data_IF_141940424364
#
_entry.id   IF_141940424364
#
_cell.length_a   1.000
_cell.length_b   1.000
_cell.length_c   1.000
_cell.angle_alpha   90.00
_cell.angle_beta   90.00
_cell.angle_gamma   90.00
#
_symmetry.space_group_name_H-M   'P 1'
#
loop_
_entity.id
_entity.type
_entity.pdbx_description
1 polymer ?
#
# COMPACT_ATOMS: atom_id res chain seq x y z
N UNK A 1 24.80 -10.69 22.05
CA UNK A 1 23.45 -10.49 21.46
C UNK A 1 23.42 -9.47 20.14
N UNK A 2 22.59 -10.07 19.25
CA UNK A 2 22.35 -8.62 18.01
C UNK A 2 21.61 -7.46 19.15
N UNK A 3 22.37 -6.21 18.41
CA UNK A 3 21.54 -5.09 19.07
C UNK A 3 20.34 -4.62 18.67
N UNK A 4 19.26 -4.50 18.69
CA UNK A 4 18.06 -4.07 18.08
C UNK A 4 17.70 -2.87 18.01
N UNK A 5 17.32 -2.48 17.41
CA UNK A 5 16.88 -0.78 17.42
C UNK A 5 15.78 -1.35 18.66
N UNK A 6 14.85 -1.44 18.72
CA UNK A 6 13.79 -1.78 19.57
C UNK A 6 14.29 -1.61 21.25
N UNK A 7 15.86 -2.27 21.25
CA UNK A 7 16.52 -2.29 22.45
C UNK A 7 17.08 -0.92 22.79
N UNK A 8 16.85 0.12 21.75
CA UNK A 8 17.78 1.55 21.97
C UNK A 8 16.83 2.25 21.78
N UNK A 9 15.78 2.04 21.54
CA UNK A 9 14.54 3.56 21.09
C UNK A 9 14.43 4.10 22.16
N UNK A 10 14.49 5.55 22.17
CA UNK A 10 14.24 6.44 23.06
C UNK A 10 13.21 7.16 22.79
N UNK A 11 11.74 7.70 23.80
CA UNK A 11 10.50 7.92 23.83
C UNK A 11 10.59 9.60 24.54
N UNK A 12 10.32 9.79 23.83
CA UNK A 12 9.73 11.50 24.46
C UNK A 12 8.09 12.17 24.17
N UNK A 13 7.56 12.11 25.45
CA UNK A 13 6.13 12.25 25.43
C UNK A 13 5.63 13.85 25.39
N UNK A 14 5.06 14.59 24.93
CA UNK A 14 4.24 15.44 24.37
C UNK A 14 2.98 15.57 24.98
N UNK A 15 2.85 16.12 26.11
CA UNK A 15 1.40 16.34 27.07
C UNK A 15 -0.30 16.43 25.89
N UNK A 16 0.47 17.24 24.82
CA UNK A 16 -1.03 17.17 23.78
C UNK A 16 -0.58 16.62 22.49
N UNK A 17 0.23 15.73 22.51
CA UNK A 17 0.67 15.43 20.88
C UNK A 17 1.45 14.06 20.77
N UNK A 18 2.22 13.73 19.36
CA UNK A 18 2.53 12.71 19.13
C UNK A 18 3.61 12.43 20.64
N UNK A 19 4.09 10.86 20.28
CA UNK A 19 5.29 10.49 21.47
C UNK A 19 6.11 10.84 20.18
N UNK A 20 7.21 11.19 20.50
CA UNK A 20 8.34 11.11 19.76
C UNK A 20 9.88 9.63 20.03
N UNK A 21 9.62 8.55 18.89
CA UNK A 21 10.66 7.84 19.23
C UNK A 21 11.77 8.23 18.85
N UNK A 22 13.07 7.86 19.33
CA UNK A 22 14.64 7.62 18.21
C UNK A 22 15.21 7.04 18.73
N UNK A 23 15.93 6.49 17.54
CA UNK A 23 17.27 5.57 17.69
C UNK A 23 18.07 6.05 17.90
N UNK A 24 18.31 7.16 16.55
CA UNK A 24 20.10 7.56 16.77
C UNK A 24 19.74 9.36 16.24
N UNK A 25 18.75 9.63 15.79
CA UNK A 25 17.67 10.75 15.60
C UNK A 25 18.08 11.99 16.98
N UNK A 26 18.53 13.26 16.69
CA UNK A 26 18.50 14.12 17.60
C UNK A 26 16.74 14.40 17.63
N UNK A 27 16.56 15.29 18.52
CA UNK A 27 15.13 15.73 19.60
C UNK A 27 15.40 17.35 19.92
N UNK A 28 14.99 17.78 18.93
CA UNK A 28 14.92 19.34 19.47
C UNK A 28 13.68 19.36 20.72
N UNK A 29 13.76 19.81 21.64
CA UNK A 29 13.05 20.59 22.71
C UNK A 29 13.05 22.53 22.52
N UNK A 30 11.20 22.66 22.06
CA UNK A 30 10.89 23.74 22.25
C UNK A 30 9.39 23.79 22.56
N UNK A 31 8.97 24.91 23.24
CA UNK A 31 8.13 25.72 23.89
C UNK A 31 7.60 24.41 24.98
N UNK A 32 8.60 24.05 25.57
CA UNK A 32 8.51 22.65 26.03
C UNK A 32 7.76 21.46 25.70
N UNK A 33 7.76 21.35 24.16
CA UNK A 33 7.65 19.74 23.45
C UNK A 33 9.07 19.74 22.85
N UNK A 34 8.50 18.39 22.61
CA UNK A 34 9.37 17.57 21.92
C UNK A 34 9.24 17.58 20.12
N UNK A 35 10.09 17.57 18.92
CA UNK A 35 10.11 17.65 17.93
C UNK A 35 11.56 16.88 17.23
N UNK A 36 11.32 16.01 16.49
CA UNK A 36 12.23 15.38 15.53
C UNK A 36 12.89 15.94 15.09
N UNK A 37 14.61 16.08 15.00
CA UNK A 37 15.17 16.85 14.19
C UNK A 37 15.74 16.24 12.79
N UNK A 38 14.09 16.23 11.55
CA UNK A 38 14.19 15.82 10.55
C UNK A 38 15.36 15.99 9.12
N UNK A 39 16.34 17.07 9.51
CA UNK A 39 17.93 17.30 8.98
C UNK A 39 19.16 16.93 9.87
N UNK A 40 19.20 16.56 11.03
CA UNK A 40 19.97 16.62 11.61
C UNK A 40 20.50 18.01 11.85
N UNK A 41 20.63 19.05 11.54
CA UNK A 41 20.98 20.27 11.46
C UNK A 41 21.18 20.92 13.08
N UNK A 42 20.27 20.14 14.12
CA UNK A 42 20.00 21.64 15.12
C UNK A 42 18.58 22.42 14.87
N UNK A 43 18.41 22.85 14.01
CA UNK A 43 17.69 23.84 14.06
C UNK A 43 16.50 23.96 13.78
N UNK A 44 15.19 24.22 14.41
CA UNK A 44 14.06 24.01 14.41
C UNK A 44 13.55 24.64 13.16
N UNK A 45 12.81 23.55 12.13
CA UNK A 45 12.36 23.92 11.13
C UNK A 45 11.10 23.99 10.89
N UNK A 46 9.76 24.59 9.86
CA UNK A 46 8.47 24.35 9.80
C UNK A 46 8.30 22.91 9.42
N UNK A 47 8.97 22.07 8.74
CA UNK A 47 8.51 20.82 8.59
C UNK A 47 9.01 19.87 9.86
N UNK A 48 9.66 20.08 10.93
CA UNK A 48 10.04 19.36 12.07
C UNK A 48 8.90 19.72 12.75
N UNK A 49 8.05 20.50 13.04
CA UNK A 49 6.55 21.25 13.65
C UNK A 49 5.28 20.46 13.35
N UNK A 50 5.31 18.86 14.04
CA UNK A 50 4.10 17.98 13.77
C UNK A 50 2.43 18.99 14.48
N UNK A 51 2.84 20.39 14.93
CA UNK A 51 1.11 21.67 14.87
C UNK A 51 0.95 21.98 13.85
N UNK A 52 1.85 21.83 12.04
CA UNK A 52 1.33 22.30 11.75
C UNK A 52 0.62 21.55 10.87
N UNK A 53 -0.17 21.77 9.58
CA UNK A 53 -0.78 20.47 8.53
C UNK A 53 0.07 20.42 7.98
N UNK A 54 0.15 19.09 7.83
CA UNK A 54 0.79 17.49 6.97
C UNK A 54 1.03 17.91 5.75
N UNK A 55 0.21 18.96 5.23
CA UNK A 55 0.79 19.34 3.95
C UNK A 55 1.55 20.17 3.63
N UNK A 56 1.26 21.81 4.52
CA UNK A 56 2.49 22.66 4.97
C UNK A 56 3.75 21.82 5.18
N UNK A 57 3.78 21.08 5.91
CA UNK A 57 5.36 20.51 5.94
C UNK A 57 5.94 19.72 5.48
N UNK A 58 5.11 18.83 4.44
CA UNK A 58 5.00 18.53 3.13
C UNK A 58 5.92 19.57 1.98
N UNK A 59 5.38 20.34 1.72
CA UNK A 59 5.61 21.44 0.99
C UNK A 59 6.10 22.29 1.41
N UNK A 60 7.30 22.29 2.66
CA UNK A 60 8.37 22.80 3.54
C UNK A 60 9.45 21.70 3.23
N UNK A 61 9.19 20.46 3.60
CA UNK A 61 10.31 19.74 3.54
C UNK A 61 10.70 19.06 2.32
N UNK A 62 9.92 19.30 0.71
CA UNK A 62 10.37 18.48 0.14
C UNK A 62 11.34 19.76 -0.93
N UNK A 63 11.09 20.82 0.12
CA UNK A 63 12.09 22.52 -0.58
C UNK A 63 13.64 21.43 0.22
N UNK A 64 13.89 20.96 0.94
CA UNK A 64 14.80 20.79 1.73
C UNK A 64 15.57 19.23 1.16
N UNK A 65 15.07 18.48 0.61
CA UNK A 65 15.15 17.29 0.18
C UNK A 65 16.06 17.85 -1.73
N UNK A 66 17.25 16.59 -1.48
CA UNK A 66 17.66 17.03 -2.71
C UNK A 66 17.23 16.19 -4.17
N UNK A 67 17.64 16.05 -5.53
CA UNK A 67 16.59 15.99 -6.71
C UNK A 67 16.74 14.04 -5.91
N UNK A 68 17.95 13.95 -6.16
CA UNK A 68 17.69 12.21 -5.91
C UNK A 68 16.94 11.61 -4.97
N UNK A 69 16.92 12.36 -3.80
CA UNK A 69 16.03 11.99 -2.21
C UNK A 69 14.72 12.30 -2.86
N UNK A 70 14.46 12.72 -3.34
CA UNK A 70 12.99 13.22 -4.26
C UNK A 70 12.76 11.86 -5.45
N UNK A 71 13.58 11.97 -5.73
CA UNK A 71 12.91 11.00 -7.07
C UNK A 71 13.07 9.59 -6.59
N UNK A 72 13.67 9.11 -5.31
CA UNK A 72 13.74 7.89 -4.70
C UNK A 72 12.31 8.38 -4.15
N UNK A 73 11.46 9.04 -3.58
CA UNK A 73 10.20 8.70 -3.06
C UNK A 73 9.31 8.40 -4.01
N UNK A 74 9.27 8.11 -5.28
CA UNK A 74 8.63 7.64 -6.35
C UNK A 74 8.68 6.23 -6.63
N UNK A 75 9.42 5.09 -6.03
CA UNK A 75 9.78 4.26 -6.11
C UNK A 75 9.28 3.45 -4.96
N UNK A 76 8.35 2.34 -5.26
CA UNK A 76 8.45 1.25 -4.47
C UNK A 76 9.18 -0.28 -4.61
N UNK A 77 10.25 -0.62 -4.50
CA UNK A 77 10.68 -1.57 -4.72
C UNK A 77 10.66 -2.74 -3.80
N UNK A 78 10.75 -3.90 -4.53
CA UNK A 78 10.04 -5.31 -3.42
C UNK A 78 11.69 -5.67 -3.00
N UNK A 79 11.39 -5.98 -1.48
CA UNK A 79 12.58 -6.08 -0.52
C UNK A 79 12.52 -7.26 0.10
N UNK A 80 13.14 -7.83 0.91
CA UNK A 80 13.87 -9.06 1.56
C UNK A 80 13.79 -8.81 3.00
N UNK A 81 13.97 -9.71 3.85
CA UNK A 81 13.60 -10.28 5.34
C UNK A 81 15.12 -10.97 5.40
N UNK A 82 16.34 -10.60 6.71
CA UNK A 82 17.30 -11.27 6.37
C UNK A 82 17.02 -12.60 6.66
N UNK A 83 15.92 -12.83 7.95
CA UNK A 83 15.63 -13.92 8.36
C UNK A 83 14.55 -15.12 7.34
N UNK A 84 14.42 -14.33 6.22
CA UNK A 84 12.71 -15.10 5.65
C UNK A 84 12.96 -14.82 3.77
N UNK A 85 14.02 -15.39 3.25
CA UNK A 85 14.45 -15.57 2.12
C UNK A 85 13.22 -16.36 0.92
N UNK A 86 12.32 -16.86 1.23
CA UNK A 86 11.40 -17.43 0.44
C UNK A 86 11.13 -16.75 -0.40
N UNK A 87 11.35 -15.79 -1.35
CA UNK A 87 11.39 -15.38 -2.54
C UNK A 87 12.55 -15.39 -3.83
N UNK A 88 13.63 -15.82 -2.60
CA UNK A 88 15.02 -15.34 -3.14
C UNK A 88 15.71 -16.99 -2.83
N UNK A 89 15.22 -17.82 -2.82
CA UNK A 89 16.07 -19.09 -2.77
C UNK A 89 17.13 -19.54 -3.00
N UNK A 90 17.93 -19.33 -4.05
CA UNK A 90 19.48 -19.04 -4.08
C UNK A 90 20.66 -17.84 -3.53
N UNK A 91 19.37 -16.88 -2.82
CA UNK A 91 20.27 -16.04 -1.96
C UNK A 91 20.78 -16.59 -0.94
N UNK A 92 22.17 -15.78 -0.62
CA UNK A 92 22.33 -15.70 0.58
C UNK A 92 22.94 -15.13 1.54
N UNK A 93 22.29 -14.66 2.52
CA UNK A 93 22.02 -13.34 3.05
C UNK A 93 23.23 -12.81 4.14
N UNK A 94 23.58 -11.47 4.17
CA UNK A 94 24.48 -10.94 5.00
C UNK A 94 24.05 -10.33 5.96
N UNK A 95 23.35 -10.52 6.97
CA UNK A 95 22.77 -10.36 8.20
C UNK A 95 23.37 -8.64 8.64
N UNK A 96 22.54 -7.46 9.11
CA UNK A 96 23.53 -6.49 9.87
C UNK A 96 23.76 -7.00 10.93
N UNK A 97 24.07 -5.85 11.89
CA UNK A 97 24.35 -6.25 13.43
C UNK A 97 23.19 -6.33 14.25
N UNK A 98 22.04 -6.09 13.73
CA UNK A 98 20.70 -6.69 14.47
C UNK A 98 20.63 -7.86 14.23
N UNK A 99 20.90 -8.48 12.79
CA UNK A 99 20.24 -10.04 12.60
C UNK A 99 18.79 -9.96 11.75
N UNK A 100 18.65 -8.69 11.50
CA UNK A 100 17.32 -8.36 11.16
C UNK A 100 17.51 -8.21 9.67
N UNK A 101 17.97 -7.18 9.18
CA UNK A 101 18.40 -6.82 7.53
C UNK A 101 18.92 -7.72 6.89
N UNK A 102 18.86 -7.94 5.59
CA UNK A 102 19.89 -7.98 4.75
C UNK A 102 20.61 -7.23 4.02
N UNK A 103 22.09 -7.16 4.09
CA UNK A 103 22.97 -6.33 3.36
C UNK A 103 23.91 -6.99 2.66
N UNK A 104 23.63 -7.91 2.32
CA UNK A 104 24.17 -8.82 0.92
C UNK A 104 23.45 -8.39 -0.41
N UNK A 105 24.43 -8.06 -1.46
CA UNK A 105 23.46 -7.77 -2.96
C UNK A 105 22.99 -8.76 -3.33
N UNK A 106 21.72 -8.84 -3.91
CA UNK A 106 21.10 -9.71 -4.69
C UNK A 106 20.83 -9.24 -6.11
N UNK A 107 21.59 -10.10 -7.04
CA UNK A 107 21.67 -10.26 -8.39
C UNK A 107 20.86 -11.69 -8.84
N UNK A 108 19.45 -11.19 -9.63
CA UNK A 108 19.20 -12.25 -9.67
C UNK A 108 17.71 -11.94 -10.55
N UNK A 109 17.05 -13.50 -11.01
CA UNK A 109 15.74 -13.50 -11.57
C UNK A 109 14.73 -13.73 -10.36
N UNK A 110 13.44 -13.09 -10.29
CA UNK A 110 12.65 -13.53 -9.53
C UNK A 110 11.12 -13.72 -10.97
N UNK A 111 10.21 -13.86 -10.35
CA UNK A 111 8.78 -14.27 -11.29
C UNK A 111 8.47 -12.46 -11.35
N UNK A 112 9.38 -11.81 -11.13
CA UNK A 112 8.95 -9.78 -11.66
C UNK A 112 10.11 -9.23 -12.37
N UNK A 113 10.62 -10.34 -12.90
CA UNK A 113 12.19 -9.97 -13.55
C UNK A 113 13.36 -9.83 -13.12
N UNK A 114 14.28 -9.35 -13.64
CA UNK A 114 15.81 -9.69 -13.25
C UNK A 114 15.36 -8.16 -12.23
N UNK A 115 16.79 -8.43 -11.10
CA UNK A 115 16.60 -7.36 -10.25
C UNK A 115 17.87 -7.59 -9.79
N UNK A 116 18.51 -6.31 -9.72
CA UNK A 116 20.32 -5.95 -9.42
C UNK A 116 19.78 -5.18 -8.03
N UNK A 117 19.52 -5.40 -6.66
CA UNK A 117 19.54 -4.91 -5.64
C UNK A 117 20.49 -4.99 -4.54
N UNK A 118 20.87 -3.78 -3.99
CA UNK A 118 21.82 -3.47 -2.99
C UNK A 118 21.65 -4.17 -1.68
N UNK A 119 22.62 -4.07 -0.92
CA UNK A 119 21.84 -4.55 0.59
C UNK A 119 21.24 -3.47 0.92
N UNK A 120 20.15 -3.51 1.99
CA UNK A 120 19.34 -3.22 2.81
C UNK A 120 19.69 -1.45 3.55
N UNK A 121 21.31 -1.60 4.00
CA UNK A 121 21.61 -0.41 5.07
C UNK A 121 21.94 0.06 3.23
N UNK A 122 22.75 -0.01 2.81
CA UNK A 122 22.62 0.85 1.20
C UNK A 122 21.84 1.20 0.39
N UNK A 123 20.44 0.47 0.46
CA UNK A 123 19.15 0.72 -0.26
C UNK A 123 18.99 1.89 0.49
N UNK A 124 18.64 2.56 1.90
CA UNK A 124 18.29 3.40 2.43
C UNK A 124 18.94 4.56 2.53
N UNK A 125 20.42 4.34 2.89
CA UNK A 125 21.51 5.33 3.14
C UNK A 125 22.15 5.95 1.76
N UNK A 126 22.02 5.18 0.73
CA UNK A 126 22.72 5.27 -0.64
C UNK A 126 21.56 5.73 -1.36
N UNK A 127 20.62 5.01 -1.99
CA UNK A 127 19.62 4.95 -2.55
C UNK A 127 18.42 5.67 -2.29
N UNK A 128 18.44 6.21 -1.13
CA UNK A 128 17.85 6.91 -0.22
C UNK A 128 15.95 6.29 -0.47
N UNK A 129 16.04 4.91 -0.46
CA UNK A 129 14.79 4.42 -1.07
C UNK A 129 14.26 4.70 0.44
N UNK A 130 12.26 4.93 0.27
CA UNK A 130 11.69 4.97 1.51
C UNK A 130 10.23 4.38 1.14
N UNK A 131 9.96 3.87 0.13
CA UNK A 131 9.18 2.56 0.09
C UNK A 131 9.36 1.83 -0.28
N UNK A 132 8.93 0.33 0.32
CA UNK A 132 8.98 -0.88 0.11
C UNK A 132 7.62 -1.66 0.15
N UNK A 133 7.96 -2.82 -0.62
CA UNK A 133 7.36 -3.61 -0.73
C UNK A 133 7.41 -5.67 0.05
N UNK A 134 7.06 -6.05 0.87
CA UNK A 134 6.78 -6.87 2.30
C UNK A 134 6.29 -7.96 1.33
N UNK A 135 6.85 -9.33 1.04
CA UNK A 135 5.91 -10.67 0.82
C UNK A 135 6.40 -11.67 1.50
N UNK A 136 7.27 -11.20 2.69
CA UNK A 136 7.68 -12.35 3.37
C UNK A 136 6.23 -12.55 4.35
N UNK A 137 6.38 -14.01 5.35
CA UNK A 137 5.16 -14.03 6.51
C UNK A 137 5.65 -14.00 7.10
N UNK A 138 6.86 -13.09 8.28
CA UNK A 138 7.65 -13.03 9.29
C UNK A 138 6.06 -13.42 10.46
N UNK A 139 6.71 -13.90 11.86
CA UNK A 139 6.35 -13.52 13.21
C UNK A 139 6.04 -12.25 13.50
N UNK A 140 5.12 -11.74 14.18
CA UNK A 140 4.65 -10.57 13.97
C UNK A 140 6.15 -9.60 15.27
N UNK A 141 6.79 -10.74 15.54
CA UNK A 141 7.98 -9.82 16.64
C UNK A 141 8.91 -9.76 16.28
N UNK A 142 9.06 -10.49 14.81
CA UNK A 142 10.15 -10.40 13.85
C UNK A 142 10.06 -9.83 12.44
N UNK A 143 8.50 -8.98 12.45
CA UNK A 143 8.29 -7.72 11.60
C UNK A 143 8.29 -6.73 12.08
N UNK A 144 7.93 -6.22 13.61
CA UNK A 144 8.09 -5.36 14.18
C UNK A 144 9.60 -5.02 14.33
N UNK A 145 10.35 -5.75 15.00
CA UNK A 145 11.57 -5.51 14.88
C UNK A 145 12.64 -5.01 13.47
N UNK A 146 12.18 -5.63 12.42
CA UNK A 146 12.46 -5.61 11.16
C UNK A 146 12.10 -3.80 10.41
N UNK A 147 11.09 -3.58 10.85
CA UNK A 147 10.53 -2.37 10.44
C UNK A 147 11.15 -1.47 11.51
N UNK A 148 11.38 -1.34 12.64
CA UNK A 148 11.94 -0.58 14.13
C UNK A 148 13.62 -0.74 13.30
N UNK A 149 14.10 -1.32 13.12
CA UNK A 149 16.00 -1.67 12.18
C UNK A 149 15.43 -0.86 11.09
N UNK A 150 14.86 -0.64 10.06
CA UNK A 150 14.59 0.13 9.27
C UNK A 150 15.01 1.36 9.12
N UNK A 151 13.77 1.80 9.88
CA UNK A 151 13.19 2.87 10.35
C UNK A 151 14.93 3.50 11.36
N UNK A 152 15.49 3.03 12.04
CA UNK A 152 16.95 3.26 12.81
C UNK A 152 17.54 3.55 11.90
N UNK A 153 17.75 3.09 10.49
CA UNK A 153 19.04 2.84 9.85
C UNK A 153 18.50 4.08 8.87
N UNK A 154 17.55 4.62 8.21
CA UNK A 154 16.74 5.90 8.06
C UNK A 154 17.04 7.34 8.63
N UNK A 155 17.28 6.88 10.15
CA UNK A 155 17.82 8.71 11.07
C UNK A 155 18.70 8.44 10.69
N UNK A 156 19.86 7.75 10.34
CA UNK A 156 21.12 7.97 9.94
C UNK A 156 21.23 8.74 8.85
N UNK A 157 20.45 8.81 7.87
CA UNK A 157 20.63 9.78 6.84
C UNK A 157 20.17 11.02 6.76
N UNK A 158 21.23 12.12 6.11
CA UNK A 158 20.97 13.66 6.37
C UNK A 158 19.50 13.63 6.35
N UNK A 159 18.89 13.69 4.90
CA UNK A 159 17.53 13.68 5.50
C UNK A 159 16.69 12.12 6.19
N UNK A 160 15.75 12.30 7.12
CA UNK A 160 15.13 11.51 7.54
C UNK A 160 13.43 11.44 6.90
N UNK A 161 12.94 10.92 6.41
CA UNK A 161 12.13 9.92 6.28
C UNK A 161 12.26 8.87 6.45
N UNK A 162 10.71 8.36 7.52
CA UNK A 162 10.85 6.95 7.52
C UNK A 162 10.49 5.88 6.33
N UNK A 163 10.45 4.95 6.74
CA UNK A 163 10.55 3.73 5.64
C UNK A 163 8.72 3.20 5.69
N UNK A 164 8.06 3.33 4.40
CA UNK A 164 6.71 2.97 4.58
C UNK A 164 6.90 1.27 3.74
N UNK A 165 6.50 0.34 4.47
CA UNK A 165 6.25 -0.82 4.21
C UNK A 165 5.10 -0.50 3.47
N UNK A 166 5.05 -1.63 2.76
CA UNK A 166 3.20 -1.81 2.02
C UNK A 166 3.62 -3.65 2.23
N UNK A 167 2.32 -4.14 2.33
CA UNK A 167 1.75 -5.73 2.02
C UNK A 167 0.50 -5.50 1.08
N UNK A 168 0.44 -7.04 0.27
CA UNK A 168 -1.23 -7.15 0.12
C UNK A 168 -1.29 -7.61 1.27
N UNK A 169 -3.07 -7.52 1.90
CA UNK A 169 -4.00 -7.80 2.57
C UNK A 169 -3.46 -9.42 2.59
N UNK A 170 -3.62 -9.65 4.55
CA UNK A 170 -3.33 -10.27 5.42
C UNK A 170 -3.93 -11.17 6.20
N UNK A 171 -4.90 -10.61 6.11
CA UNK A 171 -6.13 -10.96 7.44
C UNK A 171 -7.32 -12.19 6.86
N UNK A 172 -7.44 -11.96 5.52
CA UNK A 172 -8.11 -13.19 4.75
C UNK A 172 -7.38 -13.91 3.73
N UNK A 173 -7.95 -15.34 3.75
CA UNK A 173 -7.50 -16.04 2.74
C UNK A 173 -7.08 -17.66 4.40
N UNK A 174 -7.57 -18.68 3.59
CA UNK A 174 -6.84 -20.32 4.23
C UNK A 174 -6.07 -20.44 3.91
N UNK A 175 -5.37 -19.63 2.76
CA UNK A 175 -3.94 -21.14 2.48
C UNK A 175 -2.93 -19.73 1.83
N UNK A 176 -1.66 -20.42 2.33
CA UNK A 176 -0.27 -20.20 2.29
C UNK A 176 -0.04 -20.11 0.55
N UNK A 177 -0.44 -18.87 -0.54
CA UNK A 177 -0.27 -18.73 -1.28
C UNK A 177 0.80 -18.12 -1.60
N UNK A 178 1.93 -17.96 -1.99
CA UNK A 178 3.47 -17.52 -2.54
C UNK A 178 2.77 -16.84 -3.91
N UNK A 179 2.51 -15.63 -4.13
CA UNK A 179 1.84 -14.93 -5.31
C UNK A 179 1.18 -13.64 -4.91
N UNK A 180 -0.25 -13.83 -5.76
CA UNK A 180 -1.20 -12.63 -5.54
C UNK A 180 -1.97 -12.36 -3.89
N UNK A 181 -1.64 -13.26 -3.01
CA UNK A 181 -2.05 -12.99 -1.64
C UNK A 181 -0.89 -13.55 -0.54
N UNK A 182 -1.09 -12.90 0.19
CA UNK A 182 0.19 -12.90 1.29
C UNK A 182 -0.12 -13.61 2.76
N UNK A 183 0.24 -14.74 3.07
CA UNK A 183 0.08 -15.32 4.49
C UNK A 183 -1.71 -15.95 4.67
N UNK A 184 -1.33 -16.85 4.97
CA UNK A 184 -2.16 -17.74 6.18
C UNK A 184 -1.34 -18.03 7.35
N UNK A 185 -2.43 -17.70 9.13
CA UNK A 185 -1.85 -17.93 10.02
C UNK A 185 -0.44 -17.47 10.61
N UNK A 186 -0.27 -16.03 10.37
CA UNK A 186 0.37 -15.05 11.47
C UNK A 186 -1.02 -14.06 12.02
N UNK A 187 -1.70 -13.66 10.89
CA UNK A 187 -2.81 -12.68 11.39
C UNK A 187 -4.26 -13.46 11.51
N UNK A 188 -5.37 -12.49 12.37
CA UNK A 188 -6.64 -13.27 11.71
C UNK A 188 -6.74 -13.94 10.60
N UNK A 189 -6.90 -15.29 10.27
CA UNK A 189 -7.79 -15.72 9.27
C UNK A 189 -8.56 -15.53 9.20
N UNK A 190 -9.53 -14.33 8.28
CA UNK A 190 -11.23 -14.23 8.43
C UNK A 190 -11.18 -15.08 7.19
N UNK A 191 -12.21 -15.65 6.12
CA UNK A 191 -13.22 -15.70 5.10
C UNK A 191 -12.17 -15.01 4.00
N UNK A 192 -12.05 -15.60 2.70
CA UNK A 192 -11.94 -14.40 1.63
C UNK A 192 -12.83 -13.57 1.52
N UNK A 193 -12.42 -12.32 0.37
CA UNK A 193 -13.32 -11.23 0.70
C UNK A 193 -14.68 -11.45 -0.01
N UNK A 194 -14.62 -12.59 -0.86
CA UNK A 194 -16.17 -12.90 -1.76
C UNK A 194 -17.08 -13.90 -0.22
N UNK A 195 -16.24 -14.83 0.43
CA UNK A 195 -17.11 -15.48 1.59
C UNK A 195 -17.17 -13.76 2.86
N UNK A 196 -16.36 -13.30 2.87
CA UNK A 196 -17.00 -11.65 4.06
C UNK A 196 -18.09 -11.15 3.27
N UNK A 197 -18.12 -11.17 1.90
CA UNK A 197 -19.48 -10.31 1.02
C UNK A 197 -20.71 -10.91 1.30
N UNK A 198 -20.38 -12.88 1.11
CA UNK A 198 -21.48 -13.48 1.14
C UNK A 198 -22.10 -13.57 2.50
N UNK A 199 -21.51 -13.69 4.14
CA UNK A 199 -21.31 -13.22 4.68
C UNK A 199 -22.48 -12.15 5.23
N UNK A 200 -21.88 -10.81 4.48
CA UNK A 200 -22.86 -9.62 4.71
C UNK A 200 -24.22 -9.57 4.27
N UNK A 201 -24.19 -10.48 2.86
CA UNK A 201 -25.42 -10.56 2.60
C UNK A 201 -26.31 -11.59 3.18
N UNK A 202 -26.08 -12.24 4.58
CA UNK A 202 -26.93 -13.24 4.90
C UNK A 202 -27.51 -12.77 6.33
N UNK A 203 -26.69 -11.80 6.56
CA UNK A 203 -26.69 -10.91 7.95
C UNK A 203 -26.16 -9.74 7.98
N UNK A 204 -25.39 -8.82 8.20
CA UNK A 204 -25.10 -7.10 8.53
C UNK A 204 -24.00 -6.80 8.11
N UNK A 205 -24.13 -5.49 7.89
CA UNK A 205 -22.56 -5.06 7.00
C UNK A 205 -21.85 -4.68 8.25
N UNK A 206 -22.26 -5.38 9.39
CA UNK A 206 -21.44 -4.83 10.82
C UNK A 206 -20.48 -5.63 10.86
N UNK A 207 -20.43 -6.84 10.42
CA UNK A 207 -19.44 -7.76 9.77
C UNK A 207 -17.83 -7.16 9.41
N UNK A 208 -18.36 -6.18 8.40
CA UNK A 208 -17.09 -5.29 7.64
C UNK A 208 -16.74 -4.59 8.67
N UNK A 209 -17.08 -3.91 9.59
CA UNK A 209 -16.39 -2.79 10.81
C UNK A 209 -15.40 -4.17 11.46
N UNK A 210 -16.05 -5.24 12.20
CA UNK A 210 -15.39 -5.90 13.09
C UNK A 210 -14.11 -6.34 12.12
N UNK A 211 -14.33 -7.24 10.73
CA UNK A 211 -13.39 -7.43 10.02
C UNK A 211 -12.05 -6.26 9.82
N UNK A 212 -12.40 -5.06 9.56
CA UNK A 212 -11.50 -3.66 9.38
C UNK A 212 -10.90 -3.38 10.74
N UNK A 213 -11.63 -3.25 11.90
CA UNK A 213 -11.19 -2.94 13.19
C UNK A 213 -9.81 -4.01 13.80
N UNK A 214 -9.91 -5.18 13.46
CA UNK A 214 -9.41 -6.20 13.66
C UNK A 214 -8.20 -6.28 12.57
N UNK A 215 -8.18 -5.94 11.09
CA UNK A 215 -7.04 -5.50 9.95
C UNK A 215 -6.62 -4.29 10.65
N UNK A 216 -6.53 -3.88 10.86
CA UNK A 216 -6.17 -2.00 11.58
C UNK A 216 -5.09 -2.93 12.85
N UNK A 217 -5.85 -3.23 13.93
CA UNK A 217 -5.50 -3.27 14.91
C UNK A 217 -4.02 -4.17 15.05
N UNK A 218 -4.48 -5.24 13.90
CA UNK A 218 -3.49 -6.29 14.24
C UNK A 218 -1.89 -5.44 12.70
N UNK A 219 -2.29 -4.55 11.79
CA UNK A 219 -1.12 -4.23 11.24
C UNK A 219 -0.48 -2.99 11.74
N UNK A 220 -1.26 -1.90 12.46
CA UNK A 220 -0.64 -0.91 13.51
C UNK A 220 0.17 -1.88 14.68
N UNK A 221 -0.33 -2.78 14.97
CA UNK A 221 0.82 -3.63 16.19
C UNK A 221 2.22 -3.49 15.89
N UNK A 222 2.46 -4.25 14.62
CA UNK A 222 3.21 -4.61 14.07
C UNK A 222 4.10 -3.50 12.58
N UNK A 223 3.26 -2.44 13.05
CA UNK A 223 4.18 -1.04 12.39
C UNK A 223 3.74 -1.21 10.41
N UNK A 224 3.15 -2.23 10.18
CA UNK A 224 2.66 -2.10 8.78
C UNK A 224 1.44 -1.03 8.69
N UNK A 225 1.82 0.33 7.89
CA UNK A 225 1.40 1.05 7.82
C UNK A 225 0.28 1.48 6.57
N UNK A 226 0.35 0.70 5.73
CA UNK A 226 0.12 0.90 4.03
C UNK A 226 -0.49 -1.06 3.53
N UNK A 227 -1.80 -1.03 2.94
CA UNK A 227 -1.58 -2.27 2.33
C UNK A 227 -2.33 -1.99 0.90
N UNK A 228 -2.17 -3.14 0.26
CA UNK A 228 -2.49 -2.95 -1.09
C UNK A 228 -4.00 -3.75 -1.06
N UNK A 229 -5.08 -3.21 -0.11
CA UNK A 229 -6.19 -3.94 -0.07
C UNK A 229 -7.21 -2.79 -0.11
N UNK A 230 -8.49 -3.06 -0.39
CA UNK A 230 -8.71 -4.43 -1.51
C UNK A 230 -9.18 -3.61 -2.70
N UNK A 231 -9.67 -4.43 -3.71
CA UNK A 231 -10.24 -5.14 -4.42
C UNK A 231 -11.95 -4.31 -5.01
N UNK A 232 -12.04 -3.37 -4.93
CA UNK A 232 -13.28 -2.32 -5.87
C UNK A 232 -13.71 -3.24 -7.10
N UNK A 233 -12.77 -4.15 -7.65
CA UNK A 233 -13.21 -4.82 -9.25
C UNK A 233 -14.57 -5.48 -8.49
N UNK A 234 -15.51 -5.22 -9.71
CA UNK A 234 -16.97 -5.78 -9.90
C UNK A 234 -16.43 -7.10 -10.53
N UNK A 235 -16.85 -8.85 -10.60
CA UNK A 235 -17.02 -9.54 -11.22
C UNK A 235 -17.99 -9.46 -12.34
N UNK A 236 -17.58 -9.10 -13.21
CA UNK A 236 -18.77 -9.41 -14.50
C UNK A 236 -18.70 -9.97 -15.55
N UNK A 237 -17.95 -11.24 -15.54
CA UNK A 237 -17.25 -12.31 -15.87
C UNK A 237 -16.99 -13.37 -15.04
N UNK A 238 -17.78 -14.30 -15.05
CA UNK A 238 -17.05 -15.56 -13.80
C UNK A 238 -15.73 -16.31 -14.17
N UNK A 239 -15.54 -16.24 -15.32
CA UNK A 239 -14.10 -16.81 -15.99
C UNK A 239 -12.79 -16.24 -15.22
N UNK A 240 -13.38 -14.86 -15.14
CA UNK A 240 -11.68 -14.33 -14.51
C UNK A 240 -11.29 -14.90 -12.83
N UNK A 241 -10.24 -15.05 -13.60
CA UNK A 241 -9.28 -15.56 -12.40
C UNK A 241 -8.83 -15.33 -10.93
N UNK A 242 -9.03 -13.64 -11.07
CA UNK A 242 -8.94 -13.15 -9.55
C UNK A 242 -10.62 -12.54 -9.07
N UNK A 243 -11.56 -12.81 -9.07
CA UNK A 243 -12.54 -13.14 -8.31
C UNK A 243 -12.83 -13.06 -6.86
N UNK A 244 -11.62 -14.34 -6.43
CA UNK A 244 -11.34 -14.65 -5.06
C UNK A 244 -10.86 -13.22 -4.53
N UNK A 245 -10.53 -12.18 -5.05
CA UNK A 245 -9.98 -10.90 -4.33
C UNK A 245 -11.31 -9.54 -4.10
N UNK A 246 -11.73 -10.43 -4.91
CA UNK A 246 -13.25 -9.20 -4.58
C UNK A 246 -14.54 -9.10 -3.90
N UNK A 247 -15.57 -8.19 -3.53
CA UNK A 247 -16.29 -8.72 -2.89
C UNK A 247 -17.74 -8.99 -3.55
N UNK A 248 -17.00 -9.53 -5.04
CA UNK A 248 -18.75 -10.12 -5.70
C UNK A 248 -18.90 -9.54 -6.94
N UNK A 249 -20.53 -9.65 -7.81
CA UNK A 249 -21.23 -9.32 -9.38
C UNK A 249 -21.67 -7.79 -8.39
N UNK A 250 -21.91 -7.75 -7.92
CA UNK A 250 -22.95 -5.99 -7.27
C UNK A 250 -22.25 -5.13 -6.61
N UNK A 251 -22.42 -4.20 -7.72
CA UNK A 251 -21.75 -2.96 -7.17
C UNK A 251 -22.32 -2.43 -6.15
N UNK A 252 -23.76 -2.49 -6.01
CA UNK A 252 -24.36 -1.65 -4.28
C UNK A 252 -23.47 -2.19 -3.25
N UNK A 253 -23.66 -3.42 -3.00
CA UNK A 253 -22.78 -4.22 -2.05
C UNK A 253 -21.25 -3.77 -2.18
N UNK A 254 -20.73 -3.79 -3.16
CA UNK A 254 -19.38 -3.43 -3.22
C UNK A 254 -19.17 -2.09 -2.52
N UNK A 255 -20.04 -0.91 -2.91
CA UNK A 255 -19.94 0.73 -2.55
C UNK A 255 -20.35 0.37 -1.63
N UNK A 256 -21.34 -0.61 -0.88
CA UNK A 256 -21.73 -0.83 0.90
C UNK A 256 -20.14 -0.93 1.59
N UNK A 257 -19.58 -2.40 1.26
CA UNK A 257 -18.35 -2.93 1.91
C UNK A 257 -17.31 -1.59 1.95
N UNK A 258 -17.00 -0.93 0.65
CA UNK A 258 -15.64 -0.27 1.04
C UNK A 258 -16.31 0.63 2.02
N UNK A 259 -17.55 2.16 1.65
CA UNK A 259 -18.26 2.50 2.84
C UNK A 259 -17.61 2.71 4.20
N UNK A 260 -18.14 1.46 4.80
CA UNK A 260 -17.18 0.78 6.14
C UNK A 260 -15.67 0.49 6.09
N UNK A 261 -15.11 -0.53 4.77
CA UNK A 261 -13.91 -0.92 5.64
C UNK A 261 -12.42 0.37 5.55
N UNK A 262 -12.90 1.33 4.69
CA UNK A 262 -12.05 2.53 3.92
C UNK A 262 -11.82 3.12 5.34
N UNK A 263 -13.05 3.68 5.93
CA UNK A 263 -12.65 4.81 7.42
C UNK A 263 -12.40 3.74 8.38
N UNK A 264 -12.95 2.37 8.77
CA UNK A 264 -12.33 1.66 9.53
C UNK A 264 -10.72 1.22 9.51
N UNK A 265 -10.23 0.72 8.39
CA UNK A 265 -8.48 0.54 8.01
C UNK A 265 -8.13 1.87 8.62
N UNK A 266 -8.35 2.90 8.04
CA UNK A 266 -7.62 3.93 7.98
C UNK A 266 -7.64 4.68 9.07
N UNK A 267 -8.64 4.05 10.20
CA UNK A 267 -9.34 4.56 11.30
C UNK A 267 -9.92 6.49 11.64
N UNK A 268 -10.09 6.47 10.05
CA UNK A 268 -11.49 8.58 10.29
C UNK A 268 -11.90 8.20 8.89
N UNK A 269 -13.03 8.79 8.92
CA UNK A 269 -13.84 9.02 7.63
C UNK A 269 -12.70 10.10 6.82
N UNK A 270 -12.45 11.07 7.59
CA UNK A 270 -11.47 11.69 7.11
C UNK A 270 -10.21 11.67 6.39
N UNK A 271 -9.47 10.51 6.56
CA UNK A 271 -8.27 9.43 6.09
C UNK A 271 -7.26 8.83 6.89
N UNK A 272 -6.70 8.97 6.81
CA UNK A 272 -5.64 8.14 7.71
C UNK A 272 -5.16 8.64 9.32
N UNK A 273 -5.33 8.15 10.26
CA UNK A 273 -5.08 8.34 11.36
C UNK A 273 -3.29 7.64 12.12
N UNK A 274 -2.98 8.31 12.95
CA UNK A 274 -1.61 7.30 13.32
C UNK A 274 -1.33 5.96 14.13
N UNK A 275 -2.92 5.46 14.01
CA UNK A 275 -3.19 3.92 14.63
C UNK A 275 -3.73 3.45 13.46
N UNK A 276 -4.11 4.00 12.02
CA UNK A 276 -4.91 3.82 10.80
C UNK A 276 -3.70 2.84 10.19
N UNK A 277 -4.06 2.55 8.96
CA UNK A 277 -3.49 1.62 8.27
C UNK A 277 -4.01 2.29 6.73
N UNK A 278 -3.08 3.10 5.85
CA UNK A 278 -2.85 3.73 4.71
C UNK A 278 -3.86 2.50 3.34
N UNK A 279 -4.74 2.90 3.23
CA UNK A 279 -5.70 2.28 1.79
C UNK A 279 -5.10 2.01 0.33
N UNK A 280 -4.86 1.29 -0.19
CA UNK A 280 -5.04 1.16 -1.92
C UNK A 280 -5.60 0.52 -2.33
N UNK A 281 -7.03 1.05 -3.09
CA UNK A 281 -7.89 0.66 -3.15
C UNK A 281 -7.59 0.44 -4.77
N UNK A 282 -7.86 -0.97 -5.24
CA UNK A 282 -7.41 -1.20 -7.17
C UNK A 282 -8.28 -1.96 -7.35
N UNK A 283 -8.30 -2.81 -8.91
CA UNK A 283 -7.60 -2.06 -9.40
C UNK A 283 -8.13 -1.39 -10.49
N UNK A 284 -7.87 0.05 -10.47
CA UNK A 284 -8.62 1.08 -11.55
C UNK A 284 -8.24 0.92 -12.77
N UNK A 285 -9.64 1.08 -13.62
CA UNK A 285 -10.94 1.19 -13.13
C UNK A 285 -12.22 0.15 -13.33
N UNK A 286 -11.19 -0.68 -12.76
CA UNK A 286 -11.96 -2.17 -12.97
C UNK A 286 -11.53 -3.36 -13.24
N UNK A 287 -10.91 -4.66 -12.79
CA UNK A 287 -10.43 -5.48 -13.45
C UNK A 287 -11.65 -6.44 -14.25
N UNK A 288 -13.12 -6.50 -13.76
CA UNK A 288 -13.85 -7.48 -13.94
C UNK A 288 -14.61 -7.73 -15.83
N UNK A 289 -13.79 -6.68 -16.37
CA UNK A 289 -13.95 -6.73 -17.62
C UNK A 289 -13.35 -7.14 -18.64
N UNK A 290 -12.71 -8.69 -18.37
CA UNK A 290 -11.72 -8.87 -18.85
C UNK A 290 -12.03 -9.52 -20.26
N UNK A 291 -11.27 -9.59 -21.07
CA UNK A 291 -10.69 -10.62 -22.55
C UNK A 291 -10.94 -12.31 -22.44
N UNK A 292 -12.25 -12.97 -22.36
CA UNK A 292 -12.37 -14.33 -21.79
C UNK A 292 -12.31 -14.45 -20.92
N UNK A 293 -11.66 -13.51 -19.56
CA UNK A 293 -11.10 -14.14 -18.28
C UNK A 293 -9.90 -14.31 -18.01
N UNK A 294 -9.24 -13.79 -19.02
CA UNK A 294 -7.82 -14.19 -18.95
C UNK A 294 -6.65 -13.17 -17.72
N UNK A 295 -6.03 -13.62 -17.33
CA UNK A 295 -4.67 -12.97 -16.63
C UNK A 295 -4.06 -11.88 -17.26
N UNK A 296 -4.31 -10.32 -16.99
CA UNK A 296 -3.41 -9.61 -17.06
C UNK A 296 -2.08 -9.66 -16.70
N UNK A 297 -1.42 -10.19 -16.00
CA UNK A 297 -0.25 -10.93 -15.94
C UNK A 297 0.26 -11.26 -17.09
N UNK A 298 -0.40 -11.66 -18.02
CA UNK A 298 -0.13 -12.64 -19.30
C UNK A 298 -0.25 -11.94 -20.49
N UNK A 299 -0.04 -12.03 -21.63
CA UNK A 299 0.17 -10.92 -22.76
C UNK A 299 -1.41 -11.57 -23.28
N UNK A 300 -2.14 -12.43 -23.46
CA UNK A 300 -3.65 -12.73 -23.52
C UNK A 300 -4.47 -12.06 -23.06
N UNK A 301 -4.08 -11.94 -21.82
CA UNK A 301 -4.98 -11.11 -20.87
C UNK A 301 -4.37 -9.53 -21.24
N UNK A 302 -4.01 -8.90 -21.84
CA UNK A 302 -3.75 -7.66 -21.61
C UNK A 302 -4.91 -6.42 -22.12
N UNK A 303 -5.86 -7.26 -22.02
CA UNK A 303 -7.27 -6.47 -22.95
C UNK A 303 -8.53 -6.34 -21.61
N UNK A 304 -8.57 -5.01 -21.38
CA UNK A 304 -10.60 -4.87 -20.89
C UNK A 304 -11.25 -4.39 -21.89
N UNK A 305 -12.14 -5.35 -21.73
CA UNK A 305 -13.32 -5.11 -23.17
C UNK A 305 -14.91 -4.99 -22.49
N UNK A 306 -15.34 -3.97 -22.60
CA UNK A 306 -16.19 -3.18 -21.97
C UNK A 306 -18.08 -3.87 -23.13
N UNK A 307 -18.16 -4.70 -23.02
CA UNK A 307 -19.26 -5.24 -23.87
C UNK A 307 -20.54 -4.66 -24.10
N UNK A 308 -20.87 -4.19 -22.74
CA UNK A 308 -22.57 -3.34 -22.67
C UNK A 308 -21.95 -1.88 -22.87
N UNK A 309 -22.77 -1.19 -23.31
CA UNK A 309 -23.16 0.44 -23.47
C UNK A 309 -23.11 0.93 -22.14
N UNK A 310 -22.18 1.55 -21.60
CA UNK A 310 -22.28 2.47 -20.78
C UNK A 310 -21.39 1.27 -18.86
N UNK A 311 -20.91 0.18 -19.51
CA UNK A 311 -20.71 -0.78 -18.33
C UNK A 311 -19.78 0.05 -17.84
N UNK A 312 -18.71 0.10 -18.00
CA UNK A 312 -17.79 0.97 -17.43
C UNK A 312 -18.35 2.17 -15.95
N UNK A 313 -18.50 3.03 -16.52
CA UNK A 313 -19.82 3.75 -15.43
C UNK A 313 -20.37 2.90 -14.42
N UNK A 314 -21.70 2.34 -15.09
CA UNK A 314 -22.64 2.00 -14.49
C UNK A 314 -21.86 0.46 -13.34
N UNK A 315 -21.16 0.32 -13.70
CA UNK A 315 -20.60 -1.30 -12.83
C UNK A 315 -19.32 -0.83 -12.39
N UNK A 316 -17.98 -0.52 -12.95
CA UNK A 316 -16.51 -0.67 -12.67
C UNK A 316 -16.26 0.90 -12.29
N UNK A 317 -16.77 1.96 -12.29
CA UNK A 317 -16.49 2.82 -11.73
C UNK A 317 -17.19 3.41 -9.94
N UNK A 318 -18.16 2.74 -9.76
CA UNK A 318 -18.80 2.79 -8.37
C UNK A 318 -18.12 2.75 -7.36
N UNK A 319 -17.47 1.82 -7.01
CA UNK A 319 -15.95 0.95 -5.70
C UNK A 319 -15.37 2.13 -5.93
N UNK A 320 -14.62 2.64 -7.37
CA UNK A 320 -13.50 3.52 -6.89
C UNK A 320 -14.30 4.91 -6.36
N UNK A 321 -15.24 5.28 -7.11
CA UNK A 321 -15.70 6.55 -6.73
C UNK A 321 -15.56 6.23 -4.89
N UNK A 322 -16.70 5.46 -4.63
CA UNK A 322 -16.82 5.40 -3.14
C UNK A 322 -15.60 5.43 -2.49
N UNK A 323 -14.33 5.17 -2.83
CA UNK A 323 -12.82 5.02 -2.51
C UNK A 323 -12.71 5.97 -2.39
N UNK A 324 -12.78 7.19 -3.27
CA UNK A 324 -12.19 8.70 -3.40
C UNK A 324 -13.41 9.01 -2.34
N UNK A 325 -14.45 8.90 -2.42
CA UNK A 325 -15.44 9.78 -1.12
C UNK A 325 -15.03 9.60 0.04
N UNK A 326 -14.63 8.23 0.20
CA UNK A 326 -14.31 7.52 1.41
C UNK A 326 -12.33 8.69 2.19
N UNK A 327 -11.73 9.15 1.16
CA UNK A 327 -10.96 9.52 1.23
C UNK A 327 -9.38 8.50 1.46
N UNK A 328 -9.77 7.38 0.38
CA UNK A 328 -8.72 6.33 0.45
C UNK A 328 -7.60 7.16 -0.33
N UNK A 329 -6.32 6.81 0.57
CA UNK A 329 -5.34 6.68 0.86
C UNK A 329 -4.72 7.09 -0.38
N UNK A 330 -4.71 5.96 -1.01
CA UNK A 330 -4.56 5.91 -2.63
C UNK A 330 -5.33 4.90 -3.70
N UNK A 331 -5.19 4.89 -5.20
CA UNK A 331 -5.78 3.89 -6.23
C UNK A 331 -4.57 3.32 -6.83
N UNK A 332 -4.76 2.14 -6.82
CA UNK A 332 -3.55 1.20 -7.64
C UNK A 332 -4.50 1.31 -9.05
N UNK A 333 -3.55 1.69 -10.04
CA UNK A 333 -4.08 1.49 -11.18
C UNK A 333 -3.65 -0.20 -12.21
N UNK A 334 -4.97 -0.43 -12.98
CA UNK A 334 -4.49 -1.31 -13.69
C UNK A 334 -3.70 -1.96 -14.45
N UNK A 335 -2.93 -2.72 -14.83
CA UNK A 335 -1.79 -3.38 -15.61
C UNK A 335 -2.73 -3.72 -17.18
N UNK A 336 -3.76 -3.71 -17.43
CA UNK A 336 -4.80 -4.12 -18.79
C UNK A 336 -4.92 -2.64 -19.04
N UNK A 337 -5.03 -2.96 -20.33
CA UNK A 337 -5.34 -1.74 -21.73
C UNK A 337 -6.78 -1.78 -22.10
N UNK A 338 -7.54 -0.41 -22.19
CA UNK A 338 -8.84 -0.85 -23.14
C UNK A 338 -8.89 -0.99 -24.35
N UNK A 339 -9.79 -1.65 -24.89
CA UNK A 339 -9.75 -1.81 -27.05
C UNK A 339 -11.21 -1.10 -27.11
N UNK A 340 -10.86 -0.14 -27.53
CA UNK A 340 -11.95 0.55 -28.35
C UNK A 340 -12.61 -0.44 -29.38
N UNK A 341 -11.74 -0.94 -30.23
CA UNK A 341 -12.66 -1.84 -31.72
C UNK A 341 -13.21 -3.14 -30.66
N UNK A 342 -13.22 -3.40 -29.34
CA UNK A 342 -13.69 -4.71 -29.34
C UNK A 342 -15.28 -4.39 -28.20
N UNK A 343 -15.01 -2.80 -27.85
CA UNK A 343 -15.98 -2.77 -26.45
C UNK A 343 -17.41 -1.58 -26.68
N UNK A 344 -18.35 -2.16 -26.53
CA UNK A 344 -19.47 -0.85 -26.77
C UNK A 344 -18.79 0.30 -26.47
N UNK A 345 -19.98 1.27 -26.73
CA UNK A 345 -19.47 2.32 -26.47
C UNK A 345 -19.51 2.93 -24.64
N UNK A 346 -18.62 3.91 -24.63
CA UNK A 346 -18.87 3.93 -23.14
C UNK A 346 -18.72 5.47 -22.89
N UNK A 347 -18.89 5.84 -21.56
CA UNK A 347 -18.70 7.58 -21.29
C UNK A 347 -18.65 7.77 -19.88
N UNK A 348 -17.46 9.08 -19.53
CA UNK A 348 -17.03 9.55 -18.41
C UNK A 348 -18.39 10.03 -17.64
N UNK A 349 -18.15 10.50 -16.18
CA UNK A 349 -19.15 10.79 -15.75
C UNK A 349 -19.74 12.13 -15.83
N UNK A 350 -19.21 12.58 -16.73
CA UNK A 350 -20.18 13.73 -17.67
C UNK A 350 -21.02 13.23 -18.67
N UNK A 351 -20.77 12.58 -18.88
CA UNK A 351 -21.62 11.81 -20.34
C UNK A 351 -20.80 11.75 -21.71
N UNK A 352 -19.20 11.92 -21.94
CA UNK A 352 -18.63 12.19 -22.79
C UNK A 352 -18.11 11.31 -23.33
N UNK A 353 -17.64 10.84 -24.37
CA UNK A 353 -17.36 9.19 -24.80
C UNK A 353 -16.17 9.37 -24.58
N UNK A 354 -15.76 7.98 -23.78
CA UNK A 354 -14.61 7.55 -23.49
C UNK A 354 -13.67 7.11 -24.51
N UNK A 355 -12.21 8.01 -24.21
CA UNK A 355 -11.31 7.89 -24.98
C UNK A 355 -10.27 6.57 -24.45
N UNK A 356 -10.52 5.50 -25.45
CA UNK A 356 -10.38 3.92 -25.51
C UNK A 356 -8.66 3.99 -25.79
N UNK A 357 -7.76 4.50 -24.94
CA UNK A 357 -6.33 4.83 -25.80
C UNK A 357 -5.62 3.45 -25.35
N UNK A 358 -5.35 2.73 -26.12
CA UNK A 358 -5.08 0.79 -26.24
C UNK A 358 -4.04 1.04 -25.54
N UNK A 359 -3.19 1.98 -24.20
CA UNK A 359 -2.21 1.61 -23.34
C UNK A 359 -2.66 1.27 -21.99
N UNK A 360 -1.85 0.41 -20.92
CA UNK A 360 -1.83 -0.29 -19.72
C UNK A 360 -2.68 0.95 -18.81
N UNK A 361 -3.48 0.67 -18.23
CA UNK A 361 -4.21 1.87 -17.55
C UNK A 361 -3.62 3.12 -16.73
N UNK A 362 -2.07 2.36 -15.91
CA UNK A 362 -1.38 3.37 -15.31
C UNK A 362 -0.67 4.45 -15.95
N UNK A 363 -0.78 4.18 -17.46
CA UNK A 363 -0.27 5.24 -18.50
C UNK A 363 -0.97 6.14 -18.96
N UNK A 364 -2.57 5.69 -18.99
CA UNK A 364 -3.36 5.74 -19.57
C UNK A 364 -4.31 7.37 -19.18
N UNK A 365 -3.70 8.44 -19.70
CA UNK A 365 -3.93 10.26 -19.65
C UNK A 365 -5.97 9.88 -19.12
N UNK A 366 -6.58 10.00 -20.35
CA UNK A 366 -8.06 9.68 -20.26
C UNK A 366 -8.73 9.26 -19.18
N UNK A 367 -7.66 8.09 -18.15
CA UNK A 367 -8.73 7.24 -17.31
C UNK A 367 -7.90 8.05 -15.83
N UNK A 368 -6.50 8.43 -16.08
CA UNK A 368 -5.91 8.68 -14.61
C UNK A 368 -6.52 10.01 -14.30
N UNK A 369 -5.72 10.66 -15.35
CA UNK A 369 -6.24 12.24 -15.56
C UNK A 369 -7.51 12.95 -15.59
N UNK A 370 -7.75 12.46 -16.41
CA UNK A 370 -9.42 13.07 -17.11
C UNK A 370 -10.63 12.16 -16.10
N UNK A 371 -10.48 10.84 -15.59
CA UNK A 371 -11.72 10.49 -14.94
C UNK A 371 -11.30 10.57 -13.43
N UNK A 372 -9.73 9.54 -13.40
CA UNK A 372 -9.80 9.52 -11.59
C UNK A 372 -9.96 10.79 -11.01
N UNK A 373 -8.81 11.78 -11.44
CA UNK A 373 -7.86 12.94 -10.99
C UNK A 373 -9.22 14.01 -10.77
N UNK A 374 -9.62 14.62 -11.83
CA UNK A 374 -10.41 15.57 -12.14
C UNK A 374 -11.94 15.28 -12.52
N UNK A 375 -12.90 14.31 -12.42
CA UNK A 375 -14.09 13.95 -12.24
C UNK A 375 -14.55 12.89 -10.93
#
# INVERSE_FOLDING_TARGET
MAKKASENVKYYKNSNGPVIGTVSRKVIEKDGLYFKDLDGSGDFKPYDDWRLPAEERARAYVKALTTDEKIAQLFISDWRMGKYLSQFPDHQPQLDESGTLDDAEFIGKTIFGEQHLPGTTELIKKWFARHLILRANPVPEDLADWLNQLHAVAEECEHFVPVQVVSNSRNENGELVFGMNDAAGIFAAWPGTLGIAAAVKGDSIDLVDDFADCVRREWDAVGLKKGYMYMADVVSDPRWQRTYGTFGEDPQLICEIFRHIIPRIQGSEDGVTADGVAMTVKHFPGGGARENGFDPHYQMGQWNVYQTEGSLEKYHIPGFQVAVDCNASSIMPYYAKPAAAKSAPQTDKNGAPMEMQPYGFAYNKPFIDGLLRNQ
#
